data_IF_517632587950
#
_entry.id   IF_517632587950
#
_cell.length_a   1.000
_cell.length_b   1.000
_cell.length_c   1.000
_cell.angle_alpha   90.00
_cell.angle_beta   90.00
_cell.angle_gamma   90.00
#
_symmetry.space_group_name_H-M   'P 1'
#
loop_
_entity.id
_entity.type
_entity.pdbx_description
1 polymer ?
#
# COMPACT_ATOMS: atom_id res chain seq x y z
N UNK A 1 31.13 26.30 -20.38
CA UNK A 1 31.73 25.08 -20.12
C UNK A 1 30.80 24.31 -18.82
N UNK A 2 29.94 24.94 -18.21
CA UNK A 2 28.95 24.76 -16.81
C UNK A 2 27.95 23.59 -16.98
N UNK A 3 27.47 23.83 -17.95
CA UNK A 3 25.71 23.36 -18.08
C UNK A 3 26.03 21.68 -18.25
N UNK A 4 26.79 20.88 -18.93
CA UNK A 4 26.74 19.48 -19.21
C UNK A 4 27.18 18.77 -17.44
N UNK A 5 27.69 19.64 -16.80
CA UNK A 5 27.92 18.55 -15.76
C UNK A 5 26.91 18.87 -14.78
N UNK A 6 26.22 19.64 -14.60
CA UNK A 6 25.07 19.72 -13.75
C UNK A 6 23.90 18.69 -14.59
N UNK A 7 23.52 18.80 -15.40
CA UNK A 7 22.63 18.07 -16.14
C UNK A 7 22.52 16.46 -15.96
N UNK A 8 24.15 15.79 -16.39
CA UNK A 8 24.54 14.77 -15.99
C UNK A 8 24.17 14.40 -14.38
N UNK A 9 24.13 15.37 -13.32
CA UNK A 9 24.35 14.90 -11.91
C UNK A 9 23.00 14.88 -11.45
N UNK A 10 22.08 16.11 -12.04
CA UNK A 10 20.60 15.77 -12.00
C UNK A 10 19.85 15.11 -12.38
N UNK A 11 20.57 14.44 -13.27
CA UNK A 11 19.53 13.15 -13.83
C UNK A 11 20.61 11.50 -12.35
N UNK A 12 21.25 12.18 -12.46
CA UNK A 12 21.83 10.65 -11.52
C UNK A 12 21.00 10.45 -9.72
N UNK A 13 20.94 11.88 -9.46
CA UNK A 13 20.68 11.86 -7.87
C UNK A 13 19.25 11.73 -7.87
N UNK A 14 17.78 12.05 -9.06
CA UNK A 14 16.63 11.67 -9.11
C UNK A 14 16.48 9.95 -9.18
N UNK A 15 17.35 9.46 -10.24
CA UNK A 15 17.02 8.25 -10.76
C UNK A 15 17.19 7.50 -9.22
N UNK A 16 18.61 8.06 -8.44
CA UNK A 16 18.99 7.33 -6.91
C UNK A 16 17.79 7.37 -6.10
N UNK A 17 17.11 8.70 -6.24
CA UNK A 17 15.79 8.84 -5.26
C UNK A 17 14.87 7.49 -5.57
N UNK A 18 14.53 7.46 -7.16
CA UNK A 18 13.82 6.77 -7.29
C UNK A 18 13.65 5.17 -7.17
N UNK A 19 15.34 4.93 -7.54
CA UNK A 19 15.70 3.15 -7.04
C UNK A 19 15.25 3.51 -5.07
N UNK A 20 15.72 4.55 -4.16
CA UNK A 20 15.37 4.41 -3.27
C UNK A 20 14.11 4.14 -2.82
N UNK A 21 13.24 5.00 -3.29
CA UNK A 21 11.71 4.65 -3.33
C UNK A 21 10.95 3.28 -3.68
N UNK A 22 11.63 3.04 -4.87
CA UNK A 22 11.07 1.25 -5.20
C UNK A 22 11.98 0.49 -3.90
N UNK A 23 12.98 0.23 -3.70
CA UNK A 23 12.90 -0.43 -2.70
C UNK A 23 12.70 -0.36 -1.86
N UNK A 24 11.67 1.10 -0.60
CA UNK A 24 11.17 0.90 -0.09
C UNK A 24 10.00 0.50 0.17
N UNK A 25 9.30 0.73 -1.45
CA UNK A 25 8.21 -0.01 -1.77
C UNK A 25 8.73 -1.74 -2.02
N UNK A 26 9.53 -1.98 -2.24
CA UNK A 26 9.64 -3.28 -2.34
C UNK A 26 9.80 -3.96 -0.85
N UNK A 27 10.20 -3.10 -0.24
CA UNK A 27 10.64 -3.92 1.28
C UNK A 27 9.08 -3.57 2.43
N UNK A 28 8.21 -2.89 1.79
CA UNK A 28 6.93 -3.06 2.39
C UNK A 28 6.08 -4.27 1.49
N UNK A 29 6.33 -4.58 0.38
CA UNK A 29 5.83 -5.89 -0.09
C UNK A 29 6.33 -6.89 0.50
N UNK A 30 7.90 -7.38 0.46
CA UNK A 30 8.01 -8.19 1.54
C UNK A 30 7.59 -8.56 2.72
N UNK A 31 7.13 -7.26 3.86
CA UNK A 31 6.98 -7.15 5.19
C UNK A 31 5.79 -7.85 4.72
N UNK A 32 4.73 -7.27 4.13
CA UNK A 32 3.06 -7.90 3.92
C UNK A 32 3.42 -9.09 3.41
N UNK A 33 3.64 -9.76 2.11
CA UNK A 33 3.97 -11.30 2.10
C UNK A 33 4.87 -12.10 3.07
N UNK A 34 5.32 -11.85 4.20
CA UNK A 34 6.10 -12.18 5.32
C UNK A 34 5.15 -12.33 5.95
N UNK A 35 4.27 -11.42 6.59
CA UNK A 35 3.54 -11.55 7.80
C UNK A 35 2.24 -12.34 7.17
N UNK A 36 1.74 -12.63 5.81
CA UNK A 36 1.22 -13.65 4.83
C UNK A 36 0.98 -14.53 5.88
N UNK A 37 2.77 -15.14 5.61
CA UNK A 37 3.28 -16.22 5.36
C UNK A 37 3.24 -16.67 7.11
N UNK A 38 3.89 -15.78 7.85
CA UNK A 38 4.32 -16.10 9.34
C UNK A 38 2.81 -15.83 10.10
N UNK A 39 1.82 -15.74 10.13
CA UNK A 39 0.65 -14.87 10.33
C UNK A 39 0.98 -13.75 11.76
N UNK A 40 2.33 -13.01 11.57
CA UNK A 40 2.43 -11.89 12.03
C UNK A 40 1.74 -10.44 11.58
N UNK A 41 0.56 -10.68 11.25
CA UNK A 41 -0.30 -9.73 10.74
C UNK A 41 -0.19 -8.58 11.65
N UNK A 42 -0.36 -8.54 12.89
CA UNK A 42 -0.13 -7.48 14.07
C UNK A 42 0.88 -6.76 13.62
N UNK A 43 2.44 -7.52 13.63
CA UNK A 43 3.53 -6.38 13.83
C UNK A 43 2.98 -5.54 12.28
N UNK A 44 2.37 -6.39 11.14
CA UNK A 44 2.34 -5.35 9.80
C UNK A 44 1.78 -4.60 9.98
N UNK A 45 0.53 -4.41 10.69
CA UNK A 45 -0.73 -3.29 10.92
C UNK A 45 -0.11 -2.28 11.73
N UNK A 46 1.15 -2.74 12.82
CA UNK A 46 1.09 -1.80 13.46
C UNK A 46 2.57 -0.55 12.64
N UNK A 47 3.45 -1.34 12.06
CA UNK A 47 4.25 -0.72 11.17
C UNK A 47 3.24 0.13 10.03
N UNK A 48 2.89 -0.18 8.93
CA UNK A 48 1.93 0.18 8.28
C UNK A 48 1.00 1.42 8.46
N UNK A 49 0.69 1.33 9.43
CA UNK A 49 -0.26 2.57 10.68
C UNK A 49 0.41 3.35 10.75
N UNK A 50 1.67 3.13 11.36
CA UNK A 50 3.04 4.53 11.46
C UNK A 50 3.33 5.17 10.26
N UNK A 51 3.13 4.46 9.21
CA UNK A 51 3.70 4.80 8.20
C UNK A 51 2.79 5.43 6.93
N UNK A 52 1.55 5.16 7.45
CA UNK A 52 0.75 5.45 6.03
C UNK A 52 1.01 6.47 5.71
N UNK A 53 1.08 7.77 6.22
CA UNK A 53 0.98 9.46 5.54
C UNK A 53 2.53 9.67 5.51
N UNK A 54 3.67 8.50 5.08
CA UNK A 54 4.97 9.14 4.70
C UNK A 54 5.01 8.74 3.37
N UNK A 55 5.76 9.62 2.67
CA UNK A 55 6.02 9.27 1.43
C UNK A 55 5.35 9.94 0.02
N UNK A 56 6.03 10.05 -0.95
CA UNK A 56 5.03 10.64 -1.84
C UNK A 56 3.42 9.57 -1.89
N UNK A 57 2.41 10.23 -2.84
CA UNK A 57 1.07 9.72 -3.34
C UNK A 57 1.17 8.05 -3.65
N UNK A 58 2.37 8.02 -4.98
CA UNK A 58 2.59 6.66 -4.70
C UNK A 58 2.62 5.80 -3.46
N UNK A 59 3.62 6.62 -2.41
CA UNK A 59 3.77 5.36 -1.66
C UNK A 59 2.58 4.99 -0.48
N UNK A 60 1.98 6.36 -0.08
CA UNK A 60 0.82 6.62 0.48
C UNK A 60 -0.08 5.58 -0.28
N UNK A 61 -0.70 5.70 -1.60
CA UNK A 61 -1.62 4.84 -2.44
C UNK A 61 -0.86 3.20 -1.54
N UNK A 62 -0.34 2.71 -2.02
CA UNK A 62 0.23 1.11 -1.24
C UNK A 62 0.14 0.88 -0.11
N UNK A 63 0.60 1.79 0.71
CA UNK A 63 0.38 1.77 2.20
C UNK A 63 -0.85 1.84 2.87
N UNK A 64 -1.50 2.55 2.06
CA UNK A 64 -3.18 2.55 2.85
C UNK A 64 -3.82 1.44 1.83
N UNK A 65 -3.59 0.87 0.94
CA UNK A 65 -4.08 -0.32 -0.02
C UNK A 65 -3.96 -1.54 0.76
N UNK A 66 -2.69 -1.47 1.02
CA UNK A 66 -2.58 -2.94 2.57
C UNK A 66 -2.92 -2.72 3.87
N UNK A 67 -3.22 -1.32 4.27
CA UNK A 67 -3.69 -1.75 5.45
C UNK A 67 -4.92 -1.86 5.07
N UNK A 68 -6.03 -1.68 4.53
CA UNK A 68 -7.21 -1.55 4.50
C UNK A 68 -7.57 -3.17 3.50
N UNK A 69 -6.43 -4.31 2.89
CA UNK A 69 -6.72 -5.20 2.69
C UNK A 69 -6.56 -6.30 4.42
N UNK A 70 -5.90 -5.58 5.43
CA UNK A 70 -5.90 -6.16 6.61
C UNK A 70 -6.76 -6.05 7.15
N UNK A 71 -7.53 -4.85 7.43
CA UNK A 71 -8.77 -4.21 7.87
C UNK A 71 -9.85 -4.96 7.34
N UNK A 72 -10.05 -5.44 6.29
CA UNK A 72 -11.19 -6.03 6.05
C UNK A 72 -11.02 -7.41 6.18
N UNK A 73 -9.78 -8.37 6.27
CA UNK A 73 -9.73 -9.68 6.65
C UNK A 73 -9.48 -9.71 8.15
N UNK A 74 -9.29 -8.90 8.72
CA UNK A 74 -9.47 -8.58 10.46
C UNK A 74 -7.88 -9.20 10.79
N UNK A 75 -6.99 -8.96 10.01
CA UNK A 75 -5.68 -9.85 9.81
C UNK A 75 -4.92 -8.79 10.68
N UNK A 76 -4.33 -10.27 12.14
CA UNK A 76 -3.91 -8.82 13.00
C UNK A 76 -4.46 -7.66 13.54
N UNK A 77 -5.81 -7.81 13.17
CA UNK A 77 -6.22 -6.10 13.51
C UNK A 77 -7.68 -6.91 13.89
N UNK A 78 -8.52 -5.75 14.51
CA UNK A 78 -10.03 -5.92 14.75
C UNK A 78 -10.93 -5.32 13.17
N UNK A 79 -11.09 -6.34 12.56
CA UNK A 79 -11.65 -6.18 11.04
C UNK A 79 -12.77 -4.97 11.09
N UNK A 80 -12.66 -4.12 10.43
CA UNK A 80 -13.02 -2.79 10.16
C UNK A 80 -13.84 -2.35 8.66
N UNK A 81 -14.50 -2.87 8.58
CA UNK A 81 -15.04 -2.49 6.70
C UNK A 81 -15.16 -0.95 6.21
N UNK A 82 -15.49 -0.40 7.39
CA UNK A 82 -15.15 1.22 7.09
C UNK A 82 -14.37 2.09 7.23
N UNK A 83 -13.55 1.47 7.73
CA UNK A 83 -12.47 2.36 7.75
C UNK A 83 -11.06 1.45 6.49
N UNK A 84 -11.70 0.54 6.50
CA UNK A 84 -10.88 -0.19 5.14
C UNK A 84 -11.52 0.44 3.91
N UNK A 85 -12.52 0.85 3.80
CA UNK A 85 -13.48 1.55 2.42
C UNK A 85 -12.75 2.60 2.38
N UNK A 86 -12.66 2.81 3.51
CA UNK A 86 -12.03 4.95 3.64
C UNK A 86 -10.68 4.59 2.66
N UNK A 87 -9.73 3.98 3.58
CA UNK A 87 -8.10 3.54 3.11
C UNK A 87 -8.03 3.31 1.77
N UNK A 88 -8.31 2.62 0.85
CA UNK A 88 -8.78 1.98 -0.27
C UNK A 88 -9.31 2.77 -1.08
N UNK A 89 -10.30 4.08 -0.77
CA UNK A 89 -10.72 4.96 -1.72
C UNK A 89 -9.23 5.62 -1.89
N UNK A 90 -9.08 6.39 -0.62
CA UNK A 90 -7.79 6.86 -0.45
C UNK A 90 -6.34 6.54 -1.35
N UNK A 91 -5.95 5.49 -1.45
CA UNK A 91 -5.17 4.61 -2.14
C UNK A 91 -5.40 4.56 -3.60
N UNK A 92 -7.09 4.65 -4.11
CA UNK A 92 -7.38 4.64 -5.43
C UNK A 92 -7.23 6.07 -5.88
N UNK A 93 -7.36 7.06 -5.39
CA UNK A 93 -7.32 8.86 -5.43
C UNK A 93 -5.76 8.78 -5.64
N UNK A 94 -4.73 8.28 -4.67
CA UNK A 94 -3.29 8.60 -5.04
C UNK A 94 -2.80 7.31 -6.30
N UNK A 95 -3.72 6.73 -7.06
CA UNK A 95 -3.44 6.18 -8.19
C UNK A 95 -3.12 4.57 -7.87
N UNK A 96 -3.58 4.12 -6.68
CA UNK A 96 -3.05 2.69 -6.69
C UNK A 96 -4.52 1.93 -7.31
N UNK A 97 -3.79 0.64 -8.74
CA UNK A 97 -4.27 0.68 -9.32
C UNK A 97 -5.20 -0.35 -8.92
N UNK A 98 -4.44 -1.63 -8.03
CA UNK A 98 -5.67 -2.54 -7.48
C UNK A 98 -6.69 -1.91 -6.88
N UNK A 99 -6.12 -1.07 -5.57
CA UNK A 99 -7.49 -0.18 -5.11
C UNK A 99 -7.97 0.64 -6.36
N UNK A 100 -8.28 1.21 -7.07
CA UNK A 100 -9.55 1.23 -7.87
C UNK A 100 -9.89 0.42 -8.69
N UNK A 101 -9.26 -0.99 -8.99
CA UNK A 101 -10.07 -1.99 -9.38
C UNK A 101 -11.67 -2.39 -8.61
N UNK A 102 -10.64 -2.37 -7.06
CA UNK A 102 -11.48 -2.72 -5.75
C UNK A 102 -12.74 -2.17 -5.41
N UNK A 103 -12.27 -1.01 -5.60
CA UNK A 103 -13.53 0.20 -5.34
C UNK A 103 -13.99 -0.26 -6.64
N UNK A 104 -14.13 0.31 -7.72
CA UNK A 104 -14.79 -0.15 -9.12
C UNK A 104 -16.08 -1.58 -8.96
N UNK A 105 -15.74 -2.71 -8.53
CA UNK A 105 -16.19 -3.92 -8.15
C UNK A 105 -16.72 -3.89 -7.20
N UNK A 106 -16.44 -3.80 -5.96
CA UNK A 106 -17.40 -3.40 -4.90
C UNK A 106 -17.52 -2.42 -3.35
N UNK A 107 -17.46 -1.19 -4.59
CA UNK A 107 -17.81 -0.07 -3.90
C UNK A 107 -19.33 -0.40 -3.25
N UNK A 108 -20.58 -0.91 -4.23
CA UNK A 108 -21.86 -1.08 -3.48
C UNK A 108 -21.97 -1.99 -2.53
N UNK A 109 -20.91 -3.13 -2.67
CA UNK A 109 -21.03 -4.38 -1.81
C UNK A 109 -21.09 -3.76 -0.20
N UNK A 110 -22.04 -4.44 0.33
CA UNK A 110 -22.16 -4.37 2.23
C UNK A 110 -21.07 -4.61 2.29
N UNK A 111 -20.41 -5.46 2.45
CA UNK A 111 -18.66 -6.23 3.04
C UNK A 111 -17.62 -5.65 2.28
N UNK A 112 -17.93 -4.69 1.37
CA UNK A 112 -16.49 -3.94 0.04
C UNK A 112 -15.68 -5.37 0.20
N UNK A 113 -15.86 -6.25 -0.39
CA UNK A 113 -15.46 -7.53 -0.99
C UNK A 113 -14.64 -8.13 0.31
N UNK A 114 -14.99 -7.93 1.13
CA UNK A 114 -14.45 -8.86 2.50
C UNK A 114 -13.94 -10.21 2.36
N UNK A 115 -15.02 -10.69 2.37
CA UNK A 115 -15.90 -11.94 1.74
C UNK A 115 -14.79 -12.45 0.64
N UNK A 116 -13.89 -11.87 -0.34
CA UNK A 116 -13.08 -12.68 -1.16
C UNK A 116 -11.33 -12.29 -0.81
N UNK A 117 -11.45 -11.10 -0.06
CA UNK A 117 -10.10 -11.18 0.90
C UNK A 117 -9.77 -12.03 1.78
N UNK A 118 -11.08 -12.92 2.90
CA UNK A 118 -10.88 -13.70 3.74
C UNK A 118 -10.90 -15.15 2.72
N UNK A 119 -11.72 -15.21 2.30
CA UNK A 119 -11.65 -16.89 1.35
C UNK A 119 -10.51 -16.88 0.56
N UNK A 120 -9.68 -16.05 -0.37
CA UNK A 120 -8.60 -16.48 -0.53
C UNK A 120 -7.20 -15.78 0.24
N UNK A 121 -7.17 -15.62 1.15
CA UNK A 121 -6.29 -15.69 2.24
C UNK A 121 -5.30 -14.48 1.70
N UNK A 122 -5.95 -13.34 1.28
CA UNK A 122 -5.31 -12.59 0.10
C UNK A 122 -5.06 -12.88 -0.92
N UNK A 123 -5.64 -12.79 -2.24
CA UNK A 123 -4.95 -12.75 -3.46
C UNK A 123 -3.78 -11.52 -3.87
#
# INVERSE_FOLDING_TARGET
MSTLKTYKRSNNAEVEFDNAKNQYLAAIDKLFKVACASDDHAKAFKILEKIQDEGDNRTKGTIKFKLGILLLGGFGCTKNINEAQKLIKEASKHGHTHASVLVKTYNSSADFGASVVIKDKMV
#
